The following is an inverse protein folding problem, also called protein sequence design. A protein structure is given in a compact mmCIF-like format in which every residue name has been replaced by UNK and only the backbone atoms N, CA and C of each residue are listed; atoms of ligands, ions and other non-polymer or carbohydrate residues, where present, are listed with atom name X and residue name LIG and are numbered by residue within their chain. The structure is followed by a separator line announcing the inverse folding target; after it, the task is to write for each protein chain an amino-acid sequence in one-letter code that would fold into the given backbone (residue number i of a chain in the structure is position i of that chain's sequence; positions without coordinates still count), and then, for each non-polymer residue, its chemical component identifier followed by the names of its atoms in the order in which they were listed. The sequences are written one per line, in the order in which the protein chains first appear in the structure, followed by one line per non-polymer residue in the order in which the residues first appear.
data_IF_947398904280
#
_entry.id   IF_947398904280
#
_cell.length_a   1.000
_cell.length_b   1.000
_cell.length_c   1.000
_cell.angle_alpha   90.00
_cell.angle_beta   90.00
_cell.angle_gamma   90.00
#
_symmetry.space_group_name_H-M   'P 1'
#
loop_
_entity.id
_entity.type
_entity.pdbx_description
1 polymer ?
#
# COMPACT_ATOMS: atom_id res chain seq x y z
N UNK A 1 -2.43 -22.36 -4.40
CA UNK A 1 -2.39 -21.12 -4.63
C UNK A 1 -1.17 -20.73 -2.94
N UNK A 2 -0.25 -19.70 -3.37
CA UNK A 2 0.26 -19.39 -2.37
C UNK A 2 -0.50 -18.94 -0.89
N UNK A 3 0.71 -18.73 -0.07
CA UNK A 3 -0.26 -17.49 1.12
C UNK A 3 0.46 -16.21 1.21
N UNK A 4 0.84 -15.82 -0.12
CA UNK A 4 1.21 -14.44 -0.44
C UNK A 4 0.22 -13.80 -1.75
N UNK A 5 0.12 -14.71 -2.32
CA UNK A 5 -1.37 -14.74 -3.32
C UNK A 5 -2.23 -14.51 -2.78
N UNK A 6 -2.80 -15.10 -1.64
CA UNK A 6 -3.78 -14.76 -0.87
C UNK A 6 -4.10 -13.75 -0.24
N UNK A 7 -2.61 -13.47 0.02
CA UNK A 7 -2.86 -11.64 1.24
C UNK A 7 -3.08 -10.89 0.36
N UNK A 8 -2.15 -10.73 -0.62
CA UNK A 8 -2.51 -9.89 -2.19
C UNK A 8 -3.79 -9.92 -2.91
N UNK A 9 -4.40 -10.77 -2.59
CA UNK A 9 -5.80 -10.87 -3.84
C UNK A 9 -6.99 -10.16 -2.13
N UNK A 10 -6.37 -11.01 -0.96
CA UNK A 10 -7.26 -10.26 0.53
C UNK A 10 -7.37 -8.47 -0.16
N UNK A 11 -6.19 -7.89 -0.28
CA UNK A 11 -6.02 -6.80 0.06
C UNK A 11 -6.60 -5.79 -0.98
N UNK A 12 -6.30 -6.69 -2.59
CA UNK A 12 -7.62 -5.90 -3.52
C UNK A 12 -8.81 -5.90 -3.39
N UNK A 13 -9.26 -7.11 -2.96
CA UNK A 13 -10.60 -7.02 -2.37
C UNK A 13 -11.18 -5.94 -1.74
N UNK A 14 -10.78 -5.62 -0.47
CA UNK A 14 -10.79 -4.66 0.40
C UNK A 14 -10.38 -3.42 -0.05
N UNK A 15 -9.68 -3.04 -0.99
CA UNK A 15 -9.24 -1.61 -1.79
C UNK A 15 -10.62 -1.03 -2.65
N UNK A 16 -10.97 -2.84 -3.65
CA UNK A 16 -11.93 -2.26 -4.51
C UNK A 16 -13.30 -1.98 -3.80
N UNK A 17 -13.60 -3.40 -2.60
CA UNK A 17 -14.60 -2.22 -2.16
C UNK A 17 -14.95 -0.63 -1.72
N UNK A 18 -14.31 -0.19 -1.71
CA UNK A 18 -14.04 1.56 -1.24
C UNK A 18 -13.45 1.83 -2.30
N UNK A 19 -12.94 1.31 -3.96
CA UNK A 19 -12.54 2.58 -4.60
C UNK A 19 -12.33 1.77 -5.81
N UNK A 20 -13.52 1.27 -6.36
CA UNK A 20 -13.80 0.13 -7.47
C UNK A 20 -13.50 1.14 -9.22
N UNK A 21 -13.28 2.09 -9.29
CA UNK A 21 -13.36 2.36 -10.41
C UNK A 21 -12.53 4.15 -10.40
N UNK A 22 -11.66 4.57 -11.47
CA UNK A 22 -11.03 5.96 -11.55
C UNK A 22 -10.01 5.61 -11.46
N UNK A 23 -9.39 6.73 -11.23
CA UNK A 23 -7.94 7.03 -11.18
C UNK A 23 -7.38 6.99 -9.63
N UNK A 24 -6.46 5.88 -9.18
CA UNK A 24 -6.46 5.38 -7.58
C UNK A 24 -5.12 5.32 -7.56
N UNK A 25 -4.75 5.89 -5.95
CA UNK A 25 -3.64 5.99 -5.84
C UNK A 25 -3.60 5.18 -4.65
N UNK A 26 -2.21 3.87 -4.80
CA UNK A 26 -1.93 2.95 -3.31
C UNK A 26 -0.41 3.31 -2.91
N UNK A 27 -0.26 3.73 -1.80
CA UNK A 27 1.46 3.44 -1.06
C UNK A 27 1.26 2.83 -0.33
N UNK A 28 2.62 2.05 -0.97
CA UNK A 28 3.09 0.67 -0.12
C UNK A 28 4.79 1.60 0.57
N UNK A 29 4.88 1.46 1.99
CA UNK A 29 5.68 1.88 2.62
C UNK A 29 6.47 1.09 4.04
N UNK A 30 7.59 1.32 3.97
CA UNK A 30 8.21 0.67 4.86
C UNK A 30 9.62 0.89 5.52
N UNK A 31 10.01 0.79 6.58
CA UNK A 31 11.70 1.27 7.29
C UNK A 31 12.56 0.98 5.80
N UNK A 32 11.88 -0.28 4.97
CA UNK A 32 13.35 -0.40 3.85
C UNK A 32 12.12 -0.14 2.75
N UNK A 33 13.13 0.86 1.92
CA UNK A 33 12.31 1.11 0.19
C UNK A 33 12.79 0.40 -0.24
N UNK A 34 13.78 -0.96 -0.64
CA UNK A 34 13.39 -2.11 -1.21
C UNK A 34 12.46 -2.68 -1.10
N UNK A 35 12.35 -3.54 0.33
CA UNK A 35 10.89 -4.12 0.67
C UNK A 35 9.84 -3.22 0.07
N UNK A 36 9.58 -2.41 0.26
CA UNK A 36 8.73 -1.43 -0.35
C UNK A 36 9.07 -1.40 -2.01
N UNK A 37 8.92 -1.24 -2.53
CA UNK A 37 9.40 -1.72 -4.12
C UNK A 37 8.99 -2.76 -3.98
N UNK A 38 9.47 -4.27 -4.00
CA UNK A 38 9.14 -5.35 -4.39
C UNK A 38 8.05 -5.89 -4.11
N UNK A 39 6.95 -5.49 -3.01
CA UNK A 39 5.79 -5.59 -3.01
C UNK A 39 5.09 -5.03 -3.81
N UNK A 40 5.12 -3.79 -3.93
CA UNK A 40 4.56 -2.79 -4.81
C UNK A 40 4.31 -3.59 -5.96
N UNK A 41 5.41 -4.09 -6.36
CA UNK A 41 5.35 -4.94 -8.09
C UNK A 41 4.41 -5.92 -7.71
N UNK A 42 5.12 -6.89 -7.30
CA UNK A 42 3.82 -8.09 -6.82
C UNK A 42 2.34 -7.86 -6.29
N UNK A 43 2.06 -6.05 -5.81
CA UNK A 43 0.56 -5.87 -5.70
C UNK A 43 0.41 -5.26 -7.26
N UNK A 44 1.18 -4.68 -7.94
CA UNK A 44 0.49 -4.20 -9.29
C UNK A 44 0.38 -5.47 -10.12
N UNK A 45 1.29 -6.14 -9.68
CA UNK A 45 1.10 -7.70 -10.35
C UNK A 45 -0.06 -8.54 -10.70
N UNK A 46 -0.82 -8.50 -9.48
CA UNK A 46 -1.59 -9.11 -8.89
C UNK A 46 -2.64 -8.64 -9.35
N UNK A 47 -2.47 -7.16 -9.15
CA UNK A 47 -3.96 -6.22 -9.67
C UNK A 47 -4.30 -6.13 -11.25
N UNK A 48 -2.94 -6.50 -12.35
CA UNK A 48 -3.08 -6.72 -13.36
C UNK A 48 -3.31 -8.52 -13.61
N UNK A 49 -3.42 -9.38 -13.26
CA UNK A 49 -4.06 -10.96 -13.12
C UNK A 49 -5.46 -10.76 -13.02
N UNK A 50 -6.00 -9.85 -12.69
CA UNK A 50 -7.51 -9.72 -12.27
C UNK A 50 -7.91 -8.45 -13.68
N UNK A 51 -7.01 -8.52 -14.05
CA UNK A 51 -7.68 -7.36 -15.65
C UNK A 51 -7.77 -5.66 -14.89
N UNK A 52 -7.07 -5.20 -13.96
CA UNK A 52 -7.00 -4.07 -13.76
C UNK A 52 -5.60 -3.59 -14.18
N UNK A 53 -5.84 -2.58 -14.64
CA UNK A 53 -4.32 -1.75 -15.29
C UNK A 53 -3.98 -1.36 -13.86
N UNK A 54 -2.71 -1.59 -14.02
CA UNK A 54 -1.79 -0.65 -12.61
C UNK A 54 -0.37 -1.16 -12.55
N UNK A 55 0.35 0.00 -12.37
CA UNK A 55 1.59 0.30 -12.16
C UNK A 55 2.04 0.18 -11.19
N UNK A 56 3.66 0.10 -10.96
CA UNK A 56 4.49 0.37 -9.90
C UNK A 56 5.59 1.36 -9.92
N UNK A 57 5.87 2.62 -9.00
CA UNK A 57 6.61 3.67 -8.92
C UNK A 57 7.47 3.60 -7.50
N UNK A 58 8.59 4.31 -7.84
CA UNK A 58 9.64 4.33 -6.94
C UNK A 58 10.06 6.13 -7.08
N UNK A 59 9.14 6.71 -6.84
CA UNK A 59 9.44 8.22 -7.26
C UNK A 59 10.24 8.54 -6.16
N UNK A 60 11.82 9.50 -6.95
CA UNK A 60 13.34 9.75 -6.01
C UNK A 60 12.56 11.97 -6.26
N UNK A 61 11.58 11.71 -5.65
CA UNK A 61 11.06 13.26 -5.00
C UNK A 61 11.25 13.65 -3.61
N UNK A 62 11.74 14.40 -3.92
CA UNK A 62 12.40 15.00 -2.63
C UNK A 62 11.48 15.48 -1.10
N UNK A 63 10.33 16.15 -2.12
CA UNK A 63 9.10 16.31 -0.83
C UNK A 63 7.70 16.43 -1.45
N UNK A 64 6.97 16.50 -0.76
CA UNK A 64 5.65 16.47 -1.29
C UNK A 64 4.78 17.66 -2.50
N UNK A 65 5.55 18.69 -2.63
CA UNK A 65 5.22 19.60 -4.21
C UNK A 65 6.13 18.55 -4.62
N UNK A 66 6.96 18.38 -4.94
CA UNK A 66 7.57 17.48 -5.98
C UNK A 66 6.88 16.44 -7.09
N UNK A 67 6.82 15.57 -5.32
CA UNK A 67 5.87 13.86 -5.19
C UNK A 67 4.33 14.25 -6.51
N UNK A 68 3.80 15.57 -5.71
CA UNK A 68 2.20 15.57 -5.88
C UNK A 68 2.51 16.43 -7.95
N UNK A 69 3.18 16.91 -8.29
CA UNK A 69 3.66 17.84 -9.07
C UNK A 69 4.15 16.51 -10.81
N UNK A 70 4.98 16.03 -10.01
CA UNK A 70 5.33 15.46 -10.97
C UNK A 70 4.98 13.42 -11.12
N UNK A 71 4.45 12.98 -10.06
CA UNK A 71 3.64 11.99 -10.17
C UNK A 71 2.27 12.03 -10.05
N UNK A 72 1.80 12.28 -8.77
CA UNK A 72 0.35 12.32 -8.35
C UNK A 72 -0.47 12.95 -9.47
N UNK A 73 -0.05 14.31 -9.76
CA UNK A 73 -0.81 15.26 -10.01
C UNK A 73 -0.90 14.83 -11.63
N UNK A 74 0.07 14.51 -13.10
CA UNK A 74 -0.27 13.84 -13.70
C UNK A 74 -1.12 12.56 -13.82
N UNK A 75 -0.79 11.98 -12.69
CA UNK A 75 -1.49 10.44 -12.95
C UNK A 75 -3.05 11.03 -12.61
N UNK A 76 -3.27 11.32 -11.68
CA UNK A 76 -5.14 11.73 -11.20
C UNK A 76 -5.68 12.97 -12.61
N UNK A 77 -5.23 13.53 -13.02
CA UNK A 77 -4.89 14.50 -14.36
C UNK A 77 -5.38 13.69 -15.67
N UNK A 78 -4.71 12.24 -16.23
CA UNK A 78 -4.86 11.54 -17.17
C UNK A 78 -6.51 11.20 -16.67
N UNK A 79 -7.22 10.86 -15.67
CA UNK A 79 -8.17 10.48 -15.49
C UNK A 79 -8.60 9.16 -16.03
N UNK A 80 -7.49 8.49 -16.28
CA UNK A 80 -7.89 6.20 -16.57
C UNK A 80 -8.23 5.94 -15.44
N UNK A 81 -9.02 5.02 -15.47
CA UNK A 81 -9.26 3.65 -14.66
C UNK A 81 -7.87 2.86 -14.61
N UNK A 82 -7.28 3.20 -13.52
CA UNK A 82 -6.02 2.42 -13.46
C UNK A 82 -5.57 2.69 -11.75
N UNK A 83 -4.57 1.86 -11.83
CA UNK A 83 -4.37 2.25 -10.03
C UNK A 83 -2.46 2.65 -10.19
N UNK A 84 -2.08 3.24 -9.49
CA UNK A 84 -0.89 3.54 -9.13
C UNK A 84 -0.34 3.11 -8.25
N UNK A 85 0.69 2.59 -8.23
CA UNK A 85 1.17 1.98 -6.51
C UNK A 85 2.74 2.73 -6.22
N UNK A 86 2.33 2.89 -5.16
CA UNK A 86 3.84 4.01 -5.05
C UNK A 86 4.41 3.41 -3.99
N UNK A 87 5.61 3.14 -3.78
CA UNK A 87 6.76 2.48 -2.99
C UNK A 87 7.63 3.68 -2.27
N UNK A 88 7.97 3.71 -1.28
CA UNK A 88 8.87 4.46 -0.63
C UNK A 88 9.18 4.13 0.95
N UNK A 89 9.51 5.20 1.74
CA UNK A 89 10.49 4.62 2.75
C UNK A 89 9.32 5.88 3.44
N UNK A 90 9.30 5.42 5.17
CA UNK A 90 8.10 6.03 5.65
C UNK A 90 8.19 7.75 5.91
N UNK A 91 8.26 7.95 4.82
CA UNK A 91 7.99 9.74 4.30
C UNK A 91 6.60 9.60 3.95
N UNK A 92 6.24 8.58 3.00
CA UNK A 92 5.25 8.42 1.97
C UNK A 92 3.78 8.67 2.86
N UNK A 93 3.77 8.44 4.45
CA UNK A 93 2.66 8.33 5.50
C UNK A 93 2.90 9.62 6.33
N UNK A 94 3.96 10.65 6.00
CA UNK A 94 4.01 11.49 7.14
C UNK A 94 2.64 12.71 6.89
N UNK A 95 2.54 13.73 7.12
CA UNK A 95 1.26 14.61 7.56
C UNK A 95 1.26 15.26 6.04
N UNK A 96 2.10 15.68 5.52
CA UNK A 96 2.65 16.30 3.86
C UNK A 96 2.01 15.46 2.56
N UNK A 97 2.40 13.80 2.83
CA UNK A 97 2.03 12.77 2.10
C UNK A 97 0.86 11.97 1.65
N UNK A 98 0.10 11.78 3.24
CA UNK A 98 -0.38 10.88 3.61
C UNK A 98 -2.02 10.42 3.18
N UNK A 99 -2.06 12.25 2.77
CA UNK A 99 -3.39 12.63 2.19
C UNK A 99 -3.62 12.51 0.76
N UNK A 100 -2.84 12.37 0.16
CA UNK A 100 -2.39 11.67 -1.58
C UNK A 100 -3.01 10.52 -2.11
N UNK A 101 -2.97 9.33 -0.71
CA UNK A 101 -3.17 8.27 -1.47
C UNK A 101 -4.61 7.28 -1.10
N UNK A 102 -5.72 7.21 -1.67
CA UNK A 102 -7.00 5.97 -1.51
C UNK A 102 -6.39 5.66 -0.33
N UNK A 103 -5.36 4.33 -0.47
CA UNK A 103 -5.23 3.27 0.49
C UNK A 103 -3.42 3.12 0.49
N UNK A 104 -3.46 3.14 2.12
CA UNK A 104 -2.47 2.99 2.08
C UNK A 104 -1.42 1.31 3.14
N UNK A 105 -0.67 1.05 2.69
CA UNK A 105 0.37 -0.14 3.45
C UNK A 105 1.10 -0.14 3.71
N UNK A 106 1.74 -0.43 5.06
CA UNK A 106 2.62 -0.35 5.98
C UNK A 106 2.80 -1.66 5.95
N UNK A 107 4.63 -2.16 5.54
CA UNK A 107 5.24 -3.27 5.77
C UNK A 107 5.95 -3.23 6.78
N UNK A 108 5.62 -3.94 7.42
CA UNK A 108 6.56 -4.65 8.93
C UNK A 108 7.32 -5.28 9.08
N UNK A 109 8.36 -6.33 9.92
CA UNK A 109 9.21 -7.24 9.98
C UNK A 109 9.57 -7.27 11.08
N UNK A 110 9.88 -8.56 11.89
CA UNK A 110 10.25 -8.61 13.18
C UNK A 110 9.47 -7.71 14.47
N UNK A 111 10.01 -7.05 14.80
CA UNK A 111 9.90 -6.23 16.21
C UNK A 111 9.60 -5.03 15.97
N UNK A 112 9.63 -4.51 14.41
CA UNK A 112 9.45 -3.15 13.95
C UNK A 112 8.00 -2.56 14.44
N UNK A 113 8.27 -1.09 14.64
CA UNK A 113 6.79 -0.31 14.72
C UNK A 113 5.64 -0.32 13.56
N UNK A 114 4.73 -0.50 14.11
CA UNK A 114 3.72 -0.80 13.34
C UNK A 114 3.10 1.27 13.62
N UNK A 115 2.65 1.78 11.91
CA UNK A 115 2.75 2.88 11.52
C UNK A 115 0.71 2.89 11.18
N UNK A 116 0.48 3.70 12.63
CA UNK A 116 -1.18 3.63 12.58
C UNK A 116 -1.81 4.29 11.21
N UNK A 117 -0.97 5.33 10.96
CA UNK A 117 -1.80 6.03 9.61
C UNK A 117 -2.13 5.17 8.70
N UNK A 118 -1.63 3.80 8.38
CA UNK A 118 -1.47 3.00 7.30
C UNK A 118 -2.89 2.81 7.59
N UNK A 119 -3.95 1.96 5.97
CA UNK A 119 -5.12 1.54 6.20
C UNK A 119 -4.95 0.34 6.52
N UNK A 120 -3.72 -0.41 5.82
CA UNK A 120 -3.48 -1.58 6.63
C UNK A 120 -2.05 -2.22 6.44
N UNK A 121 -1.76 -2.72 7.87
CA UNK A 121 -0.38 -3.47 8.05
C UNK A 121 0.02 -4.83 7.78
N UNK A 122 0.73 -4.72 6.81
CA UNK A 122 0.72 -6.14 6.64
C UNK A 122 2.28 -6.65 7.45
N UNK A 123 2.57 -7.75 7.78
CA UNK A 123 4.01 -8.45 8.48
C UNK A 123 4.84 -9.23 7.24
N UNK A 124 6.03 -9.19 6.89
CA UNK A 124 6.48 -9.77 6.15
C UNK A 124 8.02 -9.91 6.60
N UNK A 125 7.54 -10.76 8.47
CA UNK A 125 8.97 -11.11 8.90
C UNK A 125 9.33 -12.32 7.91
N UNK A 126 8.65 -13.21 7.08
CA UNK A 126 8.64 -14.44 6.20
C UNK A 126 7.94 -13.90 4.85
N UNK A 127 9.09 -13.73 4.43
CA UNK A 127 8.39 -13.08 2.73
C UNK A 127 8.02 -13.88 2.10
N UNK A 128 7.68 -15.31 2.42
CA UNK A 128 6.53 -15.97 1.73
C UNK A 128 5.48 -16.41 2.46
N UNK A 129 5.51 -15.50 3.39
CA UNK A 129 4.18 -15.78 4.21
C UNK A 129 3.64 -14.49 5.26
N UNK A 130 3.67 -14.24 3.90
CA UNK A 130 3.25 -12.18 4.71
C UNK A 130 1.67 -12.31 5.14
N UNK A 131 1.29 -11.76 6.25
CA UNK A 131 0.02 -11.02 7.07
C UNK A 131 -0.71 -9.76 7.52
N UNK A 132 -1.92 -9.74 7.14
CA UNK A 132 -2.19 -8.63 8.03
C UNK A 132 -2.41 -8.43 9.32
N UNK A 133 -1.62 -7.29 9.91
CA UNK A 133 -2.05 -7.46 11.05
C UNK A 133 -2.81 -6.12 11.08
N UNK A 134 -3.32 -6.10 12.52
CA UNK A 134 -4.55 -5.15 12.72
C UNK A 134 -3.76 -4.32 14.00
N UNK A 135 -4.42 -3.21 13.90
CA UNK A 135 -3.95 -2.17 15.42
C UNK A 135 -4.77 -2.62 16.49
N UNK A 136 -3.54 -2.33 17.86
CA UNK A 136 -4.25 -2.95 18.60
C UNK A 136 -5.75 -2.84 19.39
N UNK A 137 -5.83 -1.13 18.87
CA UNK A 137 -7.10 -0.88 19.25
C UNK A 137 -8.20 -1.30 18.22
N UNK A 138 -7.72 -1.88 17.38
CA UNK A 138 -9.24 -2.81 16.38
C UNK A 138 -8.88 -4.37 17.05
N UNK A 139 -7.80 -4.85 17.81
CA UNK A 139 -7.77 -6.30 17.96
C UNK A 139 -8.52 -6.40 19.31
N UNK A 140 -9.24 -5.67 19.81
CA UNK A 140 -10.01 -6.07 20.97
C UNK A 140 -10.77 -7.07 21.15
N UNK A 141 -10.57 -7.12 21.20
CA UNK A 141 -10.79 -7.50 21.89
C UNK A 141 -10.69 -7.79 22.24
N UNK A 142 -10.59 -7.97 22.47
CA UNK A 142 -10.70 -8.36 22.58
C UNK A 142 -10.60 -9.07 23.15
N UNK A 143 -10.64 -8.58 23.22
CA UNK A 143 -10.96 -9.14 23.28
C UNK A 143 -11.14 -9.13 23.48
N UNK A 144 -11.46 -8.82 23.03
CA UNK A 144 -11.72 -9.28 22.47
C UNK A 144 -11.81 -9.58 22.30
N UNK A 145 -11.94 -9.57 22.25
CA UNK A 145 -11.47 -10.16 22.13
C UNK A 145 -11.10 -10.58 22.63
N UNK A 146 -11.51 -10.41 22.52
CA UNK A 146 -10.48 -10.54 22.57
C UNK A 146 -10.22 -10.90 22.47
#
# INVERSE_FOLDING_TARGET
MSVEADLLNSVIDEFLHSYAHGSRLVAVSSPDRDRSAAFAAQLAAAFTARGITATAEVPDAPDADALRSELVGPFRSARENAVLVVAGDPGLLDDTRRGMWHFSIWLMAGEETPHTAATALVDVSDPQHPFRRFADYCAVPDTFHT
#
